data_IF_726927280672
#
_entry.id   IF_726927280672
#
_cell.length_a   1.000
_cell.length_b   1.000
_cell.length_c   1.000
_cell.angle_alpha   90.00
_cell.angle_beta   90.00
_cell.angle_gamma   90.00
#
_symmetry.space_group_name_H-M   'P 1'
#
loop_
_entity.id
_entity.type
_entity.pdbx_description
1 polymer ?
#
# COMPACT_ATOMS: atom_id res chain seq x y z
N UNK A 1 -6.81 -12.49 13.87
CA UNK A 1 -6.80 -11.49 13.25
C UNK A 1 -7.54 -11.19 11.96
N UNK A 2 -6.98 -9.55 11.45
CA UNK A 2 -7.92 -9.23 10.11
C UNK A 2 -8.05 -10.22 9.16
N UNK A 3 -9.48 -10.52 8.82
CA UNK A 3 -9.17 -11.10 7.60
C UNK A 3 -10.24 -9.96 6.27
N UNK A 4 -8.74 -9.99 5.60
CA UNK A 4 -8.54 -9.49 4.58
C UNK A 4 -9.28 -10.29 3.40
N UNK A 5 -10.42 -9.11 1.96
CA UNK A 5 -10.53 -9.92 1.01
C UNK A 5 -9.40 -10.53 -0.12
N UNK A 6 -9.45 -11.51 -0.93
CA UNK A 6 -8.74 -12.14 -1.93
C UNK A 6 -8.73 -12.15 -3.16
N UNK A 7 -10.17 -11.55 -3.11
CA UNK A 7 -11.34 -11.94 -4.56
C UNK A 7 -12.02 -10.67 -4.82
N UNK A 8 -11.83 -10.18 -6.28
CA UNK A 8 -12.69 -8.98 -6.88
C UNK A 8 -14.10 -9.45 -7.30
N UNK A 9 -13.74 -10.36 -7.70
CA UNK A 9 -14.68 -11.25 -8.36
C UNK A 9 -14.82 -13.05 -8.48
N UNK A 10 -15.31 -14.00 -8.63
CA UNK A 10 -15.13 -15.40 -8.83
C UNK A 10 -14.27 -15.92 -9.76
N UNK A 11 -13.89 -14.84 -10.34
CA UNK A 11 -12.76 -15.17 -11.92
C UNK A 11 -11.09 -14.46 -11.33
N UNK A 12 -11.28 -13.67 -10.41
CA UNK A 12 -10.12 -12.78 -10.43
C UNK A 12 -9.51 -12.70 -8.93
N UNK A 13 -8.54 -13.29 -8.65
CA UNK A 13 -8.16 -13.84 -7.05
C UNK A 13 -6.98 -13.56 -6.99
N UNK A 14 -5.80 -12.63 -5.62
CA UNK A 14 -4.61 -12.99 -5.59
C UNK A 14 -4.71 -14.66 -5.15
N UNK A 15 -3.01 -14.97 -5.72
CA UNK A 15 -3.08 -16.17 -5.74
C UNK A 15 -2.50 -16.30 -3.96
N UNK A 16 -2.28 -15.74 -3.47
CA UNK A 16 -2.15 -16.01 -1.62
C UNK A 16 -3.22 -15.24 -1.19
N UNK A 17 -3.92 -15.42 0.17
CA UNK A 17 -4.33 -14.25 0.94
C UNK A 17 -3.41 -13.22 1.48
N UNK A 18 -4.24 -12.34 1.43
CA UNK A 18 -3.55 -11.31 1.77
C UNK A 18 -3.27 -11.05 3.11
N UNK A 19 -1.97 -10.09 4.17
CA UNK A 19 -1.68 -9.86 5.47
C UNK A 19 -1.37 -8.27 5.51
N UNK A 20 -1.92 -8.10 7.00
CA UNK A 20 -1.21 -6.82 7.52
C UNK A 20 0.07 -7.12 7.98
N UNK A 21 1.11 -6.10 7.86
CA UNK A 21 2.26 -5.86 8.32
C UNK A 21 2.34 -5.17 8.43
N UNK A 22 3.51 -4.39 9.39
CA UNK A 22 4.03 -3.30 10.03
C UNK A 22 5.07 -2.90 9.30
N UNK A 23 5.41 -1.96 8.18
CA UNK A 23 5.82 -1.14 7.26
C UNK A 23 6.78 -0.86 8.40
N UNK A 24 8.54 -1.23 8.07
CA UNK A 24 9.86 -0.24 9.13
C UNK A 24 9.75 1.40 8.54
N UNK A 25 9.58 1.10 7.05
CA UNK A 25 10.16 2.22 6.02
C UNK A 25 9.36 2.45 4.89
N UNK A 26 8.21 3.39 3.99
CA UNK A 26 7.81 3.41 3.13
C UNK A 26 8.41 4.96 2.16
N UNK A 27 8.11 5.10 1.23
CA UNK A 27 8.42 6.24 0.57
C UNK A 27 7.23 6.91 -0.17
N UNK A 28 7.20 8.40 -0.49
CA UNK A 28 6.63 8.97 -1.61
C UNK A 28 7.64 9.72 -2.78
N UNK A 29 6.82 9.13 -3.50
CA UNK A 29 7.16 9.73 -5.01
C UNK A 29 6.39 10.77 -5.99
N UNK A 30 6.43 11.58 -6.59
CA UNK A 30 5.64 12.44 -7.08
C UNK A 30 5.06 11.81 -8.78
N UNK A 31 6.10 10.22 -8.92
CA UNK A 31 5.59 9.50 -10.17
C UNK A 31 5.06 8.03 -9.70
N UNK A 32 3.71 7.91 -10.44
CA UNK A 32 3.53 6.15 -10.53
C UNK A 32 4.67 5.25 -10.73
N UNK A 33 5.28 4.90 -9.82
CA UNK A 33 6.24 3.73 -10.31
C UNK A 33 5.99 2.21 -10.82
N UNK A 34 6.25 2.72 -12.06
CA UNK A 34 6.63 0.74 -12.91
C UNK A 34 7.59 0.75 -13.62
N UNK A 35 8.49 0.75 -12.51
CA UNK A 35 9.87 0.05 -13.14
C UNK A 35 10.61 -0.55 -12.31
N UNK A 36 11.03 -1.72 -12.37
CA UNK A 36 11.48 -2.66 -12.35
C UNK A 36 13.20 -2.35 -11.40
N UNK A 37 13.79 -1.39 -12.12
CA UNK A 37 15.21 -0.98 -11.93
C UNK A 37 15.39 0.02 -11.11
N UNK A 38 14.31 1.01 -10.99
CA UNK A 38 14.16 2.15 -10.28
C UNK A 38 13.50 1.62 -8.38
N UNK A 39 12.72 0.80 -8.99
CA UNK A 39 12.13 -0.37 -7.87
C UNK A 39 12.93 -0.63 -7.22
N UNK A 40 14.06 -1.51 -7.85
CA UNK A 40 15.05 -1.98 -7.03
C UNK A 40 16.43 -1.06 -6.63
N UNK A 41 16.74 0.19 -6.97
CA UNK A 41 17.31 1.21 -6.78
C UNK A 41 16.70 1.75 -5.41
N UNK A 42 15.65 2.18 -5.22
CA UNK A 42 15.11 2.71 -4.10
C UNK A 42 14.85 1.82 -2.78
N UNK A 43 15.02 0.53 -3.53
CA UNK A 43 14.82 -0.63 -2.22
C UNK A 43 16.19 -0.68 -1.60
N UNK A 44 16.79 -0.76 -2.63
CA UNK A 44 18.74 -0.95 -2.27
C UNK A 44 19.14 0.22 -1.25
N UNK A 45 18.65 1.53 -1.90
CA UNK A 45 19.01 2.84 -1.31
C UNK A 45 18.40 3.34 -0.12
N UNK A 46 17.22 2.72 0.36
CA UNK A 46 16.52 3.14 1.42
C UNK A 46 15.75 2.52 2.24
N UNK A 47 15.73 1.21 1.89
CA UNK A 47 15.22 -0.27 2.55
C UNK A 47 13.69 0.09 2.68
N UNK A 48 12.80 0.76 1.39
CA UNK A 48 11.85 0.71 1.86
C UNK A 48 10.99 -0.02 0.83
N UNK A 49 9.86 -0.65 1.34
CA UNK A 49 9.18 -1.72 0.96
C UNK A 49 7.77 -1.04 0.09
N UNK A 50 6.68 0.27 0.39
CA UNK A 50 6.23 0.49 -0.47
C UNK A 50 6.54 1.73 -1.21
N UNK A 51 6.01 2.24 -1.75
CA UNK A 51 5.66 3.62 -2.77
C UNK A 51 4.38 4.10 -2.85
N UNK A 52 4.08 5.28 -2.24
CA UNK A 52 2.89 5.91 -2.90
C UNK A 52 3.53 7.49 -3.31
N UNK A 53 2.44 8.52 -3.40
CA UNK A 53 2.36 9.05 -4.12
C UNK A 53 2.21 10.72 -3.19
N UNK A 54 1.26 10.13 -1.82
CA UNK A 54 1.28 11.04 -0.84
C UNK A 54 1.73 11.11 0.39
N UNK A 55 2.10 9.99 1.33
CA UNK A 55 2.19 9.96 2.62
C UNK A 55 3.22 10.23 3.31
N UNK A 56 4.18 10.56 2.44
CA UNK A 56 5.04 11.39 2.82
C UNK A 56 5.01 12.74 3.08
N UNK A 57 4.31 13.43 2.40
CA UNK A 57 3.77 14.91 2.16
C UNK A 57 2.56 15.25 3.07
N UNK A 58 1.57 14.06 3.69
CA UNK A 58 1.10 14.16 4.56
C UNK A 58 1.27 14.25 5.89
N UNK A 59 2.47 13.05 6.11
CA UNK A 59 3.36 12.65 7.31
C UNK A 59 3.97 14.21 7.78
N UNK A 60 4.87 15.00 6.72
CA UNK A 60 5.33 16.36 6.79
C UNK A 60 4.26 17.15 7.82
N UNK A 61 3.00 17.43 7.11
CA UNK A 61 2.34 18.43 7.93
C UNK A 61 2.19 17.73 8.59
N UNK A 62 1.80 17.07 9.09
CA UNK A 62 1.39 16.41 10.36
C UNK A 62 2.63 16.19 11.22
N UNK A 63 3.52 16.22 10.91
CA UNK A 63 4.85 16.72 12.08
C UNK A 63 5.06 18.17 12.11
N UNK A 64 4.74 18.73 11.12
CA UNK A 64 4.45 20.44 11.43
C UNK A 64 3.57 20.81 12.26
N UNK A 65 2.36 20.24 11.97
CA UNK A 65 1.34 20.50 12.96
C UNK A 65 1.31 19.84 14.30
N UNK A 66 2.30 19.13 14.80
CA UNK A 66 2.62 18.21 15.79
C UNK A 66 1.29 17.42 16.33
N UNK A 67 0.80 17.25 15.08
CA UNK A 67 -0.63 15.97 14.76
C UNK A 67 -0.16 14.47 14.71
N UNK A 68 -0.48 13.68 15.49
CA UNK A 68 -0.14 12.02 15.44
C UNK A 68 -0.69 11.63 14.13
N UNK A 69 0.24 10.91 13.57
CA UNK A 69 -0.13 10.28 12.14
C UNK A 69 -0.03 8.84 12.23
N UNK A 70 -0.63 8.19 11.36
CA UNK A 70 -0.20 6.78 10.72
C UNK A 70 -0.86 6.65 9.23
N UNK A 71 -0.13 5.80 8.66
CA UNK A 71 -0.64 5.70 7.25
C UNK A 71 -1.03 4.18 7.29
N UNK A 72 -2.48 3.54 6.62
CA UNK A 72 -3.12 2.17 6.39
C UNK A 72 -3.19 2.82 5.02
N UNK A 73 -2.48 1.56 4.02
CA UNK A 73 -2.53 1.41 2.55
C UNK A 73 -2.59 -0.27 2.39
N UNK A 74 -2.66 -0.67 1.50
CA UNK A 74 -2.87 -1.71 0.53
C UNK A 74 -2.63 -1.81 -1.04
N UNK A 75 -1.52 -3.15 -1.15
CA UNK A 75 -0.75 -2.83 -2.45
C UNK A 75 -1.78 -2.98 -3.79
N UNK A 76 -1.84 -2.25 -4.97
CA UNK A 76 -2.85 -2.45 -5.96
C UNK A 76 -1.69 -2.73 -6.84
N UNK A 77 -0.21 -2.82 -7.19
CA UNK A 77 0.64 -3.57 -7.85
C UNK A 77 1.94 -3.97 -7.55
N UNK A 78 3.36 -4.27 -8.02
CA UNK A 78 4.27 -4.43 -7.23
C UNK A 78 5.88 -3.50 -7.79
N UNK A 79 5.27 -2.35 -8.44
CA UNK A 79 5.79 -1.39 -8.97
C UNK A 79 7.24 -1.87 -9.97
N UNK A 80 6.39 -2.37 -11.17
CA UNK A 80 7.31 -3.01 -11.95
C UNK A 80 7.66 -4.18 -11.87
N UNK A 81 7.32 -4.95 -11.13
CA UNK A 81 7.19 -6.44 -10.46
C UNK A 81 6.20 -7.32 -10.87
N UNK A 82 5.50 -6.67 -11.51
CA UNK A 82 4.13 -7.39 -12.62
C UNK A 82 4.76 -7.92 -13.56
N UNK A 83 3.70 -8.61 -14.26
CA UNK A 83 3.60 -8.72 -15.97
C UNK A 83 4.06 -7.96 -16.92
N UNK A 84 5.01 -8.12 -17.22
CA UNK A 84 5.42 -7.09 -18.62
C UNK A 84 4.40 -6.61 -19.53
N UNK A 85 3.42 -7.74 -19.62
CA UNK A 85 2.28 -7.50 -20.09
C UNK A 85 1.29 -6.13 -19.79
N UNK A 86 0.88 -6.13 -18.58
CA UNK A 86 -0.11 -4.97 -17.97
C UNK A 86 0.55 -4.75 -16.61
N UNK A 87 0.63 -3.38 -15.79
CA UNK A 87 0.51 -3.54 -15.15
C UNK A 87 -1.07 -3.67 -13.96
N UNK A 88 -0.51 -4.21 -13.17
CA UNK A 88 -2.12 -5.09 -12.05
C UNK A 88 -2.72 -3.85 -11.49
N UNK A 89 -2.25 -2.53 -11.19
CA UNK A 89 -2.98 -1.62 -10.37
C UNK A 89 -4.62 -1.08 -11.52
N UNK A 90 -4.41 -1.65 -12.73
CA UNK A 90 -5.77 -1.58 -13.11
C UNK A 90 -6.95 -2.51 -12.56
N UNK A 91 -6.51 -3.76 -12.47
CA UNK A 91 -6.80 -4.79 -11.91
C UNK A 91 -7.27 -4.88 -10.39
N UNK A 92 -6.50 -4.32 -9.31
CA UNK A 92 -6.24 -4.86 -8.02
C UNK A 92 -6.66 -3.38 -7.47
N UNK A 93 -6.98 -2.51 -8.04
CA UNK A 93 -6.95 -0.81 -7.33
C UNK A 93 -8.35 -0.96 -6.32
N UNK A 94 -9.38 -1.55 -6.68
CA UNK A 94 -11.00 -1.89 -6.28
C UNK A 94 -10.47 -2.72 -5.06
N UNK A 95 -9.70 -3.67 -5.19
CA UNK A 95 -9.54 -4.90 -3.66
C UNK A 95 -8.15 -4.11 -2.66
N UNK A 96 -7.77 -3.25 -3.16
CA UNK A 96 -6.36 -2.66 -2.44
C UNK A 96 -7.20 -1.27 -1.68
N UNK A 97 -8.08 -0.48 -2.12
CA UNK A 97 -8.78 0.20 -1.85
C UNK A 97 -9.74 -0.51 -0.01
N UNK A 98 -10.82 -1.84 -0.80
CA UNK A 98 -11.31 -1.99 -0.07
C UNK A 98 -10.70 -2.84 1.50
N UNK A 99 -9.79 -3.42 1.02
CA UNK A 99 -8.77 -4.15 2.05
C UNK A 99 -8.16 -3.23 2.56
N UNK A 100 -7.64 -1.87 2.91
CA UNK A 100 -7.34 -0.38 3.21
C UNK A 100 -8.30 -0.31 4.14
N UNK A 101 -9.61 0.12 3.35
CA UNK A 101 -10.32 0.59 4.12
C UNK A 101 -10.90 -0.23 5.39
N UNK A 102 -11.25 -1.43 5.55
CA UNK A 102 -11.23 -2.72 6.08
C UNK A 102 -10.35 -2.27 7.48
N UNK A 103 -8.92 -2.74 7.10
CA UNK A 103 -8.15 -2.35 8.20
C UNK A 103 -7.71 -0.65 8.66
N UNK A 104 -8.14 0.02 7.97
CA UNK A 104 -8.62 1.51 8.96
C UNK A 104 -9.76 1.39 9.62
N UNK A 105 -11.11 0.83 9.55
CA UNK A 105 -11.95 0.76 10.17
C UNK A 105 -12.23 -0.23 11.27
N UNK A 106 -11.27 -1.15 11.22
CA UNK A 106 -10.35 -1.81 12.58
C UNK A 106 -10.07 -1.46 13.33
N UNK A 107 -8.80 -0.88 13.16
CA UNK A 107 -8.01 0.40 13.76
C UNK A 107 -8.37 1.24 14.35
N UNK A 108 -9.52 2.13 13.57
CA UNK A 108 -10.15 3.12 14.82
C UNK A 108 -11.04 2.52 15.81
N UNK A 109 -11.91 1.13 15.09
CA UNK A 109 -12.05 0.61 16.88
C UNK A 109 -11.60 0.24 17.58
N UNK A 110 -10.43 -0.07 17.56
CA UNK A 110 -9.39 -0.65 18.53
C UNK A 110 -8.97 0.60 19.50
N UNK A 111 -8.94 1.96 18.75
CA UNK A 111 -9.17 3.32 19.32
C UNK A 111 -10.43 3.64 20.39
N UNK A 112 -10.86 3.66 20.04
CA UNK A 112 -12.33 3.69 20.47
C UNK A 112 -13.17 2.53 21.94
N UNK A 113 -12.09 2.09 21.72
CA UNK A 113 -12.63 1.26 23.36
C UNK A 113 -10.96 1.48 23.99
#
# INVERSE_FOLDING_TARGET
GLKLERCINSTTCLPRAPVTVRVKRGISANVYLDNAAYRSFIYKKFNVTPVDMESAAVALICLQQRTPFIVIRSLSDLAGGGSSLSNEANTYSTLAAQNAVSATIKFIQLLSG
#
